data_IF_707085620083
#
_entry.id   IF_707085620083
#
_cell.length_a   1.000
_cell.length_b   1.000
_cell.length_c   1.000
_cell.angle_alpha   90.00
_cell.angle_beta   90.00
_cell.angle_gamma   90.00
#
_symmetry.space_group_name_H-M   'P 1'
#
loop_
_entity.id
_entity.type
_entity.pdbx_description
1 polymer ?
#
# COMPACT_ATOMS: atom_id res chain seq x y z
N UNK A 1 7.34 26.12 -25.12
CA UNK A 1 8.62 25.57 -24.44
C UNK A 1 8.52 25.14 -23.20
N UNK A 2 8.17 23.80 -23.23
CA UNK A 2 8.25 22.86 -21.90
C UNK A 2 9.37 23.28 -21.15
N UNK A 3 8.75 24.08 -19.70
CA UNK A 3 9.78 24.20 -18.67
C UNK A 3 10.59 22.99 -18.23
N UNK A 4 11.87 22.96 -18.14
CA UNK A 4 12.36 21.93 -17.84
C UNK A 4 12.20 21.55 -15.97
N UNK A 5 11.76 20.83 -16.42
CA UNK A 5 11.49 20.37 -14.32
C UNK A 5 12.11 21.21 -13.73
N UNK A 6 12.22 22.18 -12.77
CA UNK A 6 13.16 22.46 -11.91
C UNK A 6 13.21 21.47 -10.89
N UNK A 7 14.61 21.29 -10.72
CA UNK A 7 14.94 19.81 -10.17
C UNK A 7 14.60 19.61 -8.86
N UNK A 8 13.92 20.79 -8.06
CA UNK A 8 13.57 20.59 -6.66
C UNK A 8 12.12 19.70 -6.87
N UNK A 9 11.27 20.04 -7.85
CA UNK A 9 10.00 19.01 -8.06
C UNK A 9 10.55 17.37 -8.31
N UNK A 10 11.77 17.19 -8.93
CA UNK A 10 12.06 15.41 -8.75
C UNK A 10 12.52 15.15 -7.17
N UNK A 11 13.20 15.96 -6.66
CA UNK A 11 13.45 15.71 -5.53
C UNK A 11 12.06 15.50 -4.52
N UNK A 12 11.24 16.32 -4.56
CA UNK A 12 9.64 16.55 -3.95
C UNK A 12 9.21 14.90 -4.19
N UNK A 13 8.93 15.01 -5.77
CA UNK A 13 8.41 13.62 -6.34
C UNK A 13 8.62 12.61 -5.42
N UNK A 14 10.37 12.09 -5.67
CA UNK A 14 10.76 11.20 -5.09
C UNK A 14 10.67 10.74 -3.61
N UNK A 15 10.16 11.45 -2.87
CA UNK A 15 9.54 11.57 -1.48
C UNK A 15 7.86 11.85 -1.37
N UNK A 16 7.56 11.77 -2.44
CA UNK A 16 5.90 11.79 -2.59
C UNK A 16 5.56 13.03 -2.20
N UNK A 17 6.05 13.91 -2.16
CA UNK A 17 5.54 16.04 -2.29
C UNK A 17 5.00 16.03 -3.49
N UNK A 18 5.12 17.50 -2.97
CA UNK A 18 4.18 18.48 -4.74
C UNK A 18 3.14 17.63 -5.36
N UNK A 19 3.93 17.42 -6.84
CA UNK A 19 2.72 17.17 -7.74
C UNK A 19 1.71 15.58 -7.53
N UNK A 20 2.90 14.52 -6.92
CA UNK A 20 2.76 13.35 -6.57
C UNK A 20 1.18 13.02 -5.84
N UNK A 21 -0.13 12.72 -6.36
CA UNK A 21 -1.14 12.50 -6.15
C UNK A 21 -1.59 10.93 -6.38
N UNK A 22 -2.11 10.07 -5.42
CA UNK A 22 -2.88 8.93 -5.46
C UNK A 22 -3.55 8.50 -4.45
N UNK A 23 -4.41 7.44 -5.01
CA UNK A 23 -5.25 7.28 -4.51
C UNK A 23 -4.83 5.93 -3.81
N UNK A 24 -5.30 5.35 -2.59
CA UNK A 24 -5.34 4.36 -1.60
C UNK A 24 -5.11 3.21 -2.50
N UNK A 25 -5.85 3.03 -3.23
CA UNK A 25 -6.11 1.83 -4.41
C UNK A 25 -4.80 2.06 -5.53
N UNK A 26 -4.52 2.90 -5.82
CA UNK A 26 -3.20 3.00 -6.72
C UNK A 26 -2.16 2.43 -5.87
N UNK A 27 -1.68 3.12 -4.82
CA UNK A 27 -1.06 2.61 -3.29
C UNK A 27 -1.08 0.32 -3.08
N UNK A 28 -2.57 0.82 -3.20
CA UNK A 28 -2.38 -1.23 -3.10
C UNK A 28 -2.10 -1.87 -4.23
N UNK A 29 -2.26 -1.43 -5.27
CA UNK A 29 -1.65 -2.08 -6.61
C UNK A 29 -0.27 -2.12 -6.84
N UNK A 30 0.37 -0.64 -5.72
CA UNK A 30 1.61 -0.88 -6.30
C UNK A 30 2.68 -2.03 -5.44
N UNK A 31 2.00 -1.90 -4.07
CA UNK A 31 2.31 -2.79 -3.09
C UNK A 31 2.00 -4.30 -3.56
N UNK A 32 0.83 -4.72 -4.19
CA UNK A 32 0.34 -5.62 -4.58
C UNK A 32 0.93 -6.44 -5.66
N UNK A 33 1.52 -5.43 -6.44
CA UNK A 33 2.77 -5.80 -7.38
C UNK A 33 3.98 -6.66 -6.42
N UNK A 34 4.36 -6.05 -5.39
CA UNK A 34 6.05 -7.16 -4.44
C UNK A 34 5.54 -7.97 -4.02
N UNK A 35 4.14 -7.89 -3.45
CA UNK A 35 3.78 -9.26 -2.50
C UNK A 35 3.19 -10.01 -3.73
N UNK A 36 2.65 -10.13 -4.71
CA UNK A 36 2.76 -11.08 -5.98
C UNK A 36 3.80 -11.08 -7.00
N UNK A 37 4.87 -10.98 -6.26
CA UNK A 37 6.13 -11.88 -6.85
C UNK A 37 6.43 -10.84 -8.16
N UNK A 38 6.15 -9.81 -7.94
CA UNK A 38 6.80 -8.78 -9.17
C UNK A 38 5.63 -8.25 -10.51
N UNK A 39 4.44 -9.40 -10.31
CA UNK A 39 2.78 -9.88 -11.40
C UNK A 39 2.37 -8.29 -11.00
N UNK A 40 1.69 -7.38 -11.80
CA UNK A 40 1.14 -6.68 -11.88
C UNK A 40 -0.31 -7.19 -12.22
N UNK A 41 -1.63 -7.09 -11.50
CA UNK A 41 -2.59 -7.38 -11.81
C UNK A 41 -3.73 -6.44 -11.49
N UNK A 42 -4.61 -6.35 -12.53
CA UNK A 42 -5.55 -5.08 -12.21
C UNK A 42 -6.49 -5.03 -11.39
N UNK A 43 -6.88 -4.09 -9.82
CA UNK A 43 -8.01 -4.03 -9.10
C UNK A 43 -9.14 -4.73 -9.94
N UNK A 44 -9.78 -5.26 -9.44
CA UNK A 44 -10.99 -5.49 -9.60
C UNK A 44 -12.36 -5.70 -8.66
N UNK A 45 -13.55 -5.00 -8.14
CA UNK A 45 -14.51 -5.21 -7.42
C UNK A 45 -15.51 -6.14 -7.70
N UNK A 46 -16.01 -6.40 -9.04
CA UNK A 46 -17.32 -7.39 -9.75
C UNK A 46 -16.67 -8.38 -9.90
N UNK A 47 -16.72 -9.32 -9.13
CA UNK A 47 -16.70 -10.96 -9.72
C UNK A 47 -17.83 -11.84 -10.54
N UNK A 48 -18.78 -11.79 -10.72
CA UNK A 48 -19.71 -12.05 -11.50
C UNK A 48 -21.27 -11.04 -11.36
N UNK A 49 -21.96 -11.15 -12.36
CA UNK A 49 -23.36 -10.61 -12.71
C UNK A 49 -24.28 -11.77 -11.77
N UNK A 50 -25.58 -11.80 -11.18
CA UNK A 50 -26.29 -13.31 -11.29
C UNK A 50 -27.67 -12.07 -11.29
N UNK A 51 -28.33 -13.32 -11.32
CA UNK A 51 -30.21 -13.06 -11.60
C UNK A 51 -30.71 -12.93 -10.02
N UNK A 52 -31.76 -12.75 -10.06
CA UNK A 52 -32.69 -12.72 -8.15
C UNK A 52 -32.71 -14.18 -8.54
N UNK A 53 -32.55 -15.24 -9.24
CA UNK A 53 -32.85 -16.71 -8.88
C UNK A 53 -31.51 -17.23 -8.66
N UNK A 54 -30.44 -16.66 -8.90
CA UNK A 54 -28.81 -16.96 -8.49
C UNK A 54 -28.42 -17.36 -9.71
N UNK A 55 -28.97 -17.24 -10.94
CA UNK A 55 -28.06 -17.68 -12.27
C UNK A 55 -27.26 -16.77 -12.55
N UNK A 56 -25.77 -17.43 -12.87
CA UNK A 56 -24.77 -16.43 -12.87
C UNK A 56 -24.70 -15.73 -15.05
N UNK A 57 -25.03 -14.71 -15.01
CA UNK A 57 -25.09 -14.23 -16.13
C UNK A 57 -23.91 -13.90 -16.92
N UNK A 58 -22.92 -13.41 -16.08
CA UNK A 58 -21.60 -13.12 -16.48
C UNK A 58 -20.77 -13.12 -15.66
N UNK A 59 -19.91 -14.22 -15.75
CA UNK A 59 -18.55 -13.68 -14.94
C UNK A 59 -16.98 -13.13 -15.49
N UNK A 60 -16.52 -12.30 -14.46
CA UNK A 60 -15.29 -11.47 -14.90
C UNK A 60 -14.16 -12.36 -14.10
N UNK A 61 -13.28 -12.96 -14.68
CA UNK A 61 -12.41 -13.77 -13.49
C UNK A 61 -10.95 -12.62 -13.99
N UNK A 62 -10.07 -13.00 -13.12
CA UNK A 62 -9.05 -11.35 -12.69
C UNK A 62 -8.31 -11.59 -14.30
N UNK A 63 -7.49 -10.58 -14.51
CA UNK A 63 -6.53 -10.66 -15.37
C UNK A 63 -5.64 -11.71 -15.42
N UNK A 64 -4.99 -12.28 -16.43
CA UNK A 64 -3.69 -12.78 -16.03
C UNK A 64 -1.96 -12.21 -15.16
N UNK A 65 -2.53 -11.22 -15.42
CA UNK A 65 -1.59 -10.04 -15.18
C UNK A 65 -0.23 -10.01 -15.51
N UNK A 66 0.25 -8.62 -15.72
CA UNK A 66 1.92 -8.73 -16.25
C UNK A 66 2.87 -9.01 -15.35
N UNK A 67 3.88 -9.29 -15.68
CA UNK A 67 5.41 -8.74 -14.99
C UNK A 67 5.96 -7.64 -15.32
N UNK A 68 6.25 -6.16 -14.45
CA UNK A 68 6.68 -5.63 -14.29
C UNK A 68 7.61 -5.43 -13.17
N UNK A 69 8.06 -6.45 -12.56
CA UNK A 69 9.59 -6.52 -11.89
C UNK A 69 10.36 -7.59 -12.18
N UNK A 70 11.58 -7.62 -11.71
CA UNK A 70 12.26 -8.97 -11.71
C UNK A 70 12.34 -9.44 -10.05
N UNK A 71 12.41 -10.86 -10.18
CA UNK A 71 12.07 -11.74 -9.01
C UNK A 71 13.15 -10.89 -8.10
N UNK A 72 14.51 -10.98 -8.59
CA UNK A 72 15.49 -10.30 -7.94
C UNK A 72 15.18 -8.42 -6.75
N UNK A 73 14.51 -7.95 -7.92
CA UNK A 73 14.01 -6.69 -7.24
C UNK A 73 12.74 -6.79 -6.19
N UNK A 74 11.85 -7.85 -6.26
CA UNK A 74 10.86 -7.98 -5.51
C UNK A 74 11.93 -8.40 -4.64
N UNK A 75 12.43 -9.65 -4.66
CA UNK A 75 13.21 -9.92 -3.32
C UNK A 75 14.30 -9.10 -2.17
N UNK A 76 15.01 -8.25 -3.21
CA UNK A 76 14.91 -7.10 -1.94
C UNK A 76 14.07 -5.95 -1.64
N UNK A 77 13.29 -5.98 -2.71
CA UNK A 77 11.75 -5.16 -1.82
C UNK A 77 11.38 -5.20 -0.56
N UNK A 78 11.36 -6.73 -0.76
CA UNK A 78 10.28 -7.48 0.57
C UNK A 78 11.78 -7.33 1.44
N UNK A 79 12.80 -7.57 1.68
CA UNK A 79 13.59 -7.35 2.44
C UNK A 79 13.81 -5.90 3.26
N UNK A 80 14.10 -4.79 2.10
CA UNK A 80 13.87 -3.69 2.51
C UNK A 80 12.67 -2.75 3.03
N UNK A 81 11.56 -3.42 2.82
CA UNK A 81 10.41 -3.48 3.36
C UNK A 81 9.78 -4.24 4.77
N UNK A 82 10.78 -5.09 4.95
CA UNK A 82 10.50 -5.92 6.10
C UNK A 82 11.24 -5.35 7.65
N UNK A 83 12.28 -4.53 6.88
CA UNK A 83 13.45 -3.88 8.07
C UNK A 83 12.60 -2.64 8.38
N UNK A 84 11.35 -2.13 7.69
CA UNK A 84 10.92 -0.94 8.13
C UNK A 84 10.15 -1.48 9.54
N UNK A 85 9.67 -2.51 9.04
CA UNK A 85 8.49 -3.06 10.45
C UNK A 85 8.90 -4.18 11.90
N UNK A 86 9.96 -4.27 11.70
CA UNK A 86 11.39 -5.27 12.29
C UNK A 86 11.84 -3.73 12.78
N UNK A 87 12.65 -2.87 12.35
CA UNK A 87 13.75 -2.00 13.40
C UNK A 87 13.60 -0.76 12.90
N UNK A 88 12.36 -0.07 12.30
CA UNK A 88 12.27 1.00 11.48
C UNK A 88 11.29 1.95 12.00
N UNK A 89 10.34 2.79 11.06
CA UNK A 89 9.18 3.75 11.59
C UNK A 89 8.38 2.98 11.57
N UNK A 90 7.85 1.78 10.95
CA UNK A 90 6.51 0.94 10.62
C UNK A 90 6.81 -0.08 11.95
N UNK A 91 7.28 -0.38 13.27
CA UNK A 91 6.94 -1.31 13.60
C UNK A 91 6.22 -1.75 14.53
N UNK A 92 5.35 -0.62 14.53
CA UNK A 92 3.55 -0.60 15.29
C UNK A 92 2.52 -1.69 13.64
N UNK A 93 3.46 -1.99 12.88
CA UNK A 93 2.51 -2.59 11.91
C UNK A 93 3.12 -4.27 11.90
N UNK A 94 3.76 -4.69 12.51
CA UNK A 94 4.36 -6.39 13.23
C UNK A 94 3.17 -6.58 13.77
N UNK A 95 2.89 -8.00 12.56
CA UNK A 95 1.80 -9.16 12.77
C UNK A 95 2.49 -10.51 13.18
N UNK A 96 2.68 -10.43 14.50
CA UNK A 96 3.79 -12.02 15.01
C UNK A 96 3.01 -12.97 15.19
N UNK A 97 2.94 -14.25 14.40
CA UNK A 97 4.15 -14.60 14.55
C UNK A 97 5.20 -14.51 13.03
N UNK A 98 3.49 -14.22 12.44
CA UNK A 98 4.33 -13.41 10.82
C UNK A 98 5.67 -12.59 10.28
N UNK A 99 6.27 -12.23 9.34
CA UNK A 99 6.69 -11.47 8.91
C UNK A 99 6.07 -10.15 8.10
N UNK A 100 6.07 -9.09 8.61
CA UNK A 100 5.41 -8.04 7.83
C UNK A 100 6.37 -7.34 7.13
N UNK A 101 6.02 -6.71 5.58
CA UNK A 101 6.62 -5.76 5.00
C UNK A 101 5.82 -4.60 4.54
N UNK A 102 6.29 -3.52 5.00
CA UNK A 102 5.17 -2.27 4.70
C UNK A 102 6.36 -1.05 4.73
N UNK A 103 5.38 0.27 4.44
CA UNK A 103 6.04 1.63 4.60
C UNK A 103 5.23 2.57 5.37
N UNK A 104 5.79 3.10 5.98
CA UNK A 104 5.35 4.40 6.37
C UNK A 104 5.20 5.91 5.33
N UNK A 105 4.62 6.10 5.02
CA UNK A 105 4.41 7.63 5.16
C UNK A 105 4.04 8.89 5.38
N UNK A 106 4.34 10.45 5.34
CA UNK A 106 3.44 11.39 6.09
C UNK A 106 3.83 11.99 5.26
N UNK A 107 2.45 13.04 4.80
CA UNK A 107 2.51 13.86 3.84
C UNK A 107 2.00 15.27 4.18
N UNK A 108 2.22 16.42 3.71
CA UNK A 108 2.52 17.38 4.57
C UNK A 108 0.72 17.90 3.25
N UNK A 109 0.05 18.68 4.48
CA UNK A 109 -1.09 18.95 3.47
C UNK A 109 -0.70 20.75 2.91
N UNK A 110 -0.44 21.42 3.63
CA UNK A 110 -0.27 22.60 3.42
C UNK A 110 -1.47 23.27 4.29
N UNK A 111 -2.64 22.59 4.89
CA UNK A 111 -3.27 23.54 6.01
C UNK A 111 -2.79 23.32 7.31
N UNK A 112 -2.97 24.54 7.43
CA UNK A 112 -2.60 24.66 9.27
C UNK A 112 -3.65 25.18 10.16
N UNK A 113 -3.76 24.72 11.04
CA UNK A 113 -5.13 24.44 12.12
C UNK A 113 -4.70 24.38 13.58
N UNK A 114 -4.94 25.65 14.01
CA UNK A 114 -4.67 25.68 15.63
C UNK A 114 -3.10 25.80 15.60
N UNK A 115 -2.23 26.88 14.74
CA UNK A 115 -1.05 26.69 14.70
C UNK A 115 -0.22 25.97 14.56
N UNK A 116 -0.63 24.71 14.12
CA UNK A 116 0.02 22.84 13.26
C UNK A 116 -0.34 22.78 12.25
N UNK A 117 0.07 22.52 11.75
CA UNK A 117 0.15 22.17 9.90
C UNK A 117 -0.31 20.08 9.93
N UNK A 118 -1.51 20.36 9.29
CA UNK A 118 -2.42 19.18 9.51
C UNK A 118 -1.38 18.13 8.19
N UNK A 119 -1.25 16.80 8.54
CA UNK A 119 -0.60 16.22 8.42
C UNK A 119 -1.46 14.68 7.84
N UNK A 120 -1.51 14.07 6.49
CA UNK A 120 -1.92 12.79 6.21
C UNK A 120 -1.16 11.60 6.55
N UNK A 121 -1.18 10.96 7.32
CA UNK A 121 -0.50 9.70 7.45
C UNK A 121 -0.63 8.31 6.96
N UNK A 122 0.59 7.22 6.33
CA UNK A 122 -0.08 6.07 5.33
C UNK A 122 0.61 4.91 6.30
N UNK A 123 0.14 4.00 6.25
CA UNK A 123 0.95 2.72 5.93
C UNK A 123 0.46 2.26 5.11
N UNK A 124 1.43 1.15 4.39
CA UNK A 124 1.20 -0.19 3.19
C UNK A 124 1.78 -0.73 3.62
N UNK A 125 1.01 -1.62 3.27
CA UNK A 125 2.08 -3.05 3.25
C UNK A 125 1.14 -4.46 3.18
N UNK A 126 1.78 -5.79 3.11
CA UNK A 126 1.36 -7.00 3.18
C UNK A 126 2.22 -8.41 4.20
N UNK A 127 1.60 -8.78 4.66
CA UNK A 127 1.65 -10.34 5.41
C UNK A 127 0.80 -11.38 5.07
N UNK A 128 1.52 -12.72 5.32
CA UNK A 128 2.86 -12.71 5.76
C UNK A 128 4.09 -12.47 4.16
N UNK A 129 5.43 -12.01 4.36
CA UNK A 129 6.00 -11.96 3.33
C UNK A 129 6.52 -13.18 2.34
N UNK A 130 6.56 -14.03 3.10
CA UNK A 130 6.81 -15.30 2.61
C UNK A 130 5.51 -15.86 1.47
N UNK A 131 4.39 -15.81 2.12
CA UNK A 131 3.16 -16.15 1.69
C UNK A 131 1.99 -15.17 1.26
N UNK A 132 2.05 -14.13 1.06
CA UNK A 132 1.57 -12.91 1.48
C UNK A 132 -0.39 -12.73 1.19
N UNK A 133 -1.43 -13.21 1.92
CA UNK A 133 -2.27 -12.91 2.06
C UNK A 133 -3.18 -12.07 1.43
N UNK A 134 -2.97 -10.64 2.08
CA UNK A 134 -3.78 -9.43 1.79
C UNK A 134 -2.34 -8.43 1.54
N UNK A 135 -2.74 -7.24 0.75
CA UNK A 135 -2.21 -6.01 1.28
C UNK A 135 -3.22 -5.04 1.49
N UNK A 136 -2.52 -4.27 2.58
CA UNK A 136 -3.92 -3.19 3.42
C UNK A 136 -3.30 -2.27 2.99
N UNK A 137 -3.55 -1.05 2.55
CA UNK A 137 -3.27 0.31 3.12
C UNK A 137 -4.36 0.96 3.40
N UNK A 138 -3.56 1.96 4.70
CA UNK A 138 -4.60 3.07 5.75
C UNK A 138 -3.77 4.67 5.17
N UNK A 139 -5.05 4.99 5.53
CA UNK A 139 -4.59 6.89 5.28
C UNK A 139 -5.95 7.19 6.13
N UNK A 140 -4.65 7.85 7.10
CA UNK A 140 -5.47 8.73 8.26
C UNK A 140 -5.34 10.18 7.97
N UNK A 141 -6.00 11.25 7.95
CA UNK A 141 -5.95 12.42 7.57
C UNK A 141 -6.04 13.20 9.34
N UNK A 142 -6.16 12.38 10.22
CA UNK A 142 -6.32 13.19 11.36
C UNK A 142 -5.71 12.31 12.49
N UNK A 143 -4.67 11.85 12.34
CA UNK A 143 -3.65 11.05 13.61
C UNK A 143 -2.35 11.43 13.98
N UNK A 144 -1.77 10.41 14.35
CA UNK A 144 0.00 11.29 15.21
C UNK A 144 0.47 10.15 13.86
N UNK A 145 1.92 9.94 14.10
CA UNK A 145 2.92 9.40 12.98
C UNK A 145 2.98 8.23 12.60
N UNK A 146 2.26 7.08 14.29
CA UNK A 146 2.24 5.73 14.06
C UNK A 146 1.06 4.99 13.86
N UNK A 147 -0.03 6.00 14.34
CA UNK A 147 -1.63 5.59 14.23
C UNK A 147 -1.92 4.64 12.50
N UNK A 148 -1.16 5.06 11.41
CA UNK A 148 -1.78 4.63 10.23
C UNK A 148 -1.36 2.79 10.58
N UNK A 149 0.43 2.58 10.91
CA UNK A 149 0.85 1.55 10.94
C UNK A 149 0.47 1.09 12.46
N UNK A 150 -0.16 1.28 13.35
CA UNK A 150 -0.81 0.03 14.36
C UNK A 150 -2.12 0.14 13.17
N UNK A 151 -3.11 1.05 13.12
CA UNK A 151 -3.96 0.72 12.23
C UNK A 151 -4.13 -0.45 11.46
N UNK A 152 -3.09 -0.83 10.74
CA UNK A 152 -3.12 -1.94 9.81
C UNK A 152 -2.33 -3.50 10.50
N UNK A 153 -2.00 -3.10 11.62
CA UNK A 153 -1.65 -4.03 12.41
C UNK A 153 -3.15 -5.09 12.83
N UNK A 154 -3.84 -4.17 13.26
CA UNK A 154 -4.90 -4.78 13.72
C UNK A 154 -5.97 -5.14 12.56
N UNK A 155 -5.80 -4.70 11.61
CA UNK A 155 -6.73 -5.17 10.12
C UNK A 155 -5.72 -6.53 9.77
N UNK A 156 -4.71 -6.30 9.78
CA UNK A 156 -4.15 -7.04 8.93
C UNK A 156 -4.41 -8.78 10.04
N UNK A 157 -3.99 -8.69 11.23
CA UNK A 157 -4.39 -9.75 12.53
C UNK A 157 -5.69 -10.08 12.26
N UNK A 158 -6.64 -9.45 12.42
CA UNK A 158 -8.22 -10.04 11.77
C UNK A 158 -8.24 -10.96 10.43
N UNK A 159 -7.44 -9.85 9.29
CA UNK A 159 -7.59 -10.76 8.22
C UNK A 159 -7.08 -12.12 8.48
N UNK A 160 -5.73 -12.25 8.58
CA UNK A 160 -4.91 -13.70 9.17
C UNK A 160 -5.88 -14.50 10.24
N UNK A 161 -6.94 -14.08 10.83
CA UNK A 161 -7.51 -15.16 11.36
C UNK A 161 -8.81 -15.57 10.90
N UNK A 162 -9.19 -15.13 10.25
CA UNK A 162 -10.54 -15.54 9.17
C UNK A 162 -9.82 -16.89 8.20
N UNK A 163 -8.62 -16.93 8.18
CA UNK A 163 -8.12 -18.27 7.18
C UNK A 163 -7.78 -19.05 8.48
#
# INVERSE_FOLDING_TARGET
AEEMPFQGHLADTILGQDKVMVTPLQVAQMFSVIANNGKMVNPRLVMELTTTEGFTVNSYPPDRGRMVLLPSTVNRLKYMLTSVTQYGTGTEAAVKPWITAGKTGTAQTGVIIDEAEKNVYWFAGFTPVERPEAVVVVLIEEGKGKTAAYVYGEIMAGILNLN
#
